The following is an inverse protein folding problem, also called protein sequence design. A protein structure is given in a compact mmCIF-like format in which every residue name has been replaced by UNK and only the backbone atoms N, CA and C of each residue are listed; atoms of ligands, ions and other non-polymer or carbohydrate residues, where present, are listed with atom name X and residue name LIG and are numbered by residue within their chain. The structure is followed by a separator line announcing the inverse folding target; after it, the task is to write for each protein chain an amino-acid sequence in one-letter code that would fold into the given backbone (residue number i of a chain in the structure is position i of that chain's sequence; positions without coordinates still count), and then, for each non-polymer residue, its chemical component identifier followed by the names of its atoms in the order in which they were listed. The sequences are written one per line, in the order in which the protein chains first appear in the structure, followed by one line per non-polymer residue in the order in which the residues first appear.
data_IF_885363797452
#
_entry.id   IF_885363797452
#
_cell.length_a   1.000
_cell.length_b   1.000
_cell.length_c   1.000
_cell.angle_alpha   90.00
_cell.angle_beta   90.00
_cell.angle_gamma   90.00
#
_symmetry.space_group_name_H-M   'P 1'
#
loop_
_entity.id
_entity.type
_entity.pdbx_description
1 polymer ?
#
# COMPACT_ATOMS: atom_id res chain seq x y z
N UNK A 1 -23.39 15.00 9.65
CA UNK A 1 -22.19 14.76 9.23
C UNK A 1 -20.98 15.27 9.77
N UNK A 2 -20.42 14.66 10.87
CA UNK A 2 -19.27 14.77 12.04
C UNK A 2 -18.02 15.87 11.16
N UNK A 3 -17.57 17.41 11.77
CA UNK A 3 -17.00 17.65 11.36
C UNK A 3 -15.73 17.40 11.52
N UNK A 4 -14.50 17.32 10.75
CA UNK A 4 -13.16 17.10 10.70
C UNK A 4 -12.29 17.54 12.14
N UNK A 5 -11.73 16.96 12.59
CA UNK A 5 -11.04 17.90 14.03
C UNK A 5 -10.62 19.15 13.51
N UNK A 6 -10.67 19.97 14.66
CA UNK A 6 -10.35 20.88 14.62
C UNK A 6 -8.22 21.25 13.80
N UNK A 7 -8.40 21.97 13.14
CA UNK A 7 -7.08 23.06 11.96
C UNK A 7 -7.32 22.13 10.59
N UNK A 8 -8.86 21.79 10.64
CA UNK A 8 -8.75 21.47 8.75
C UNK A 8 -8.93 22.81 8.20
N UNK A 9 -8.15 23.11 7.06
CA UNK A 9 -8.82 24.62 5.84
C UNK A 9 -10.05 24.07 5.96
N UNK A 10 -11.25 25.23 6.23
CA UNK A 10 -12.15 25.39 5.32
C UNK A 10 -11.75 26.00 3.30
N UNK A 11 -11.91 24.69 2.51
CA UNK A 11 -11.89 25.42 1.29
C UNK A 11 -12.08 23.59 0.58
N UNK A 12 -11.74 23.87 -0.92
CA UNK A 12 -11.89 22.49 -1.33
C UNK A 12 -11.85 20.96 -1.12
N UNK A 13 -10.42 20.97 -0.47
CA UNK A 13 -9.98 19.99 0.31
C UNK A 13 -10.33 19.80 1.52
N UNK A 14 -11.35 20.34 1.96
CA UNK A 14 -12.38 19.43 2.80
C UNK A 14 -13.03 18.37 2.48
N UNK A 15 -13.24 18.26 0.91
CA UNK A 15 -14.16 17.54 0.51
C UNK A 15 -13.72 16.35 0.35
N UNK A 16 -12.15 15.97 0.13
CA UNK A 16 -11.91 14.65 -0.09
C UNK A 16 -11.56 13.58 0.70
N UNK A 17 -11.79 14.13 1.97
CA UNK A 17 -11.97 13.34 2.94
C UNK A 17 -13.07 13.18 3.97
N UNK A 18 -14.33 12.98 3.53
CA UNK A 18 -15.39 12.49 4.65
C UNK A 18 -15.63 12.14 5.77
N UNK A 19 -15.94 12.24 7.13
CA UNK A 19 -16.30 11.87 8.11
C UNK A 19 -17.22 11.64 8.58
N UNK A 20 -17.82 10.53 8.56
CA UNK A 20 -19.10 10.18 9.23
C UNK A 20 -19.02 9.97 10.69
N UNK A 21 -19.90 10.51 11.34
CA UNK A 21 -20.00 9.98 13.04
C UNK A 21 -21.02 8.85 13.68
N UNK A 22 -21.12 7.65 13.99
CA UNK A 22 -22.44 6.95 14.61
C UNK A 22 -21.79 6.04 15.66
N UNK A 23 -22.49 6.86 16.61
CA UNK A 23 -21.64 6.37 17.85
C UNK A 23 -20.44 6.88 18.39
N UNK A 24 -20.04 5.41 18.87
CA UNK A 24 -18.41 5.34 19.34
C UNK A 24 -17.33 4.79 17.71
N UNK A 25 -18.07 5.20 16.52
CA UNK A 25 -17.48 4.69 15.02
C UNK A 25 -17.25 5.43 14.50
N UNK A 26 -16.20 6.02 13.93
CA UNK A 26 -15.97 6.91 12.88
C UNK A 26 -15.55 6.36 11.90
N UNK A 27 -16.36 6.88 10.58
CA UNK A 27 -16.24 6.16 9.24
C UNK A 27 -15.21 7.10 8.40
N UNK A 28 -14.05 6.82 8.04
CA UNK A 28 -13.36 7.57 6.80
C UNK A 28 -13.74 7.25 5.71
N UNK A 29 -13.96 8.46 4.53
CA UNK A 29 -15.05 8.27 3.41
C UNK A 29 -13.74 8.88 2.46
N UNK A 30 -12.83 7.76 1.73
CA UNK A 30 -12.04 9.21 0.59
C UNK A 30 -13.05 9.03 -0.46
N UNK A 31 -12.99 10.32 -0.82
CA UNK A 31 -14.01 10.90 -1.57
C UNK A 31 -13.25 12.13 -3.14
N UNK A 32 -12.26 11.07 -3.11
CA UNK A 32 -11.68 11.51 -4.94
C UNK A 32 -12.16 10.16 -6.15
N UNK A 33 -13.22 9.78 -6.37
CA UNK A 33 -13.78 8.84 -6.84
C UNK A 33 -13.56 8.88 -8.88
N UNK A 34 -13.23 10.20 -8.93
CA UNK A 34 -12.86 10.59 -10.02
C UNK A 34 -11.31 10.53 -10.43
N UNK A 35 -10.74 10.36 -9.76
CA UNK A 35 -8.91 9.95 -9.51
C UNK A 35 -8.88 8.75 -8.67
N UNK A 36 -9.82 7.40 -8.87
CA UNK A 36 -9.69 6.33 -8.11
C UNK A 36 -9.33 6.31 -6.50
N UNK A 37 -9.86 7.68 -5.86
CA UNK A 37 -9.33 7.87 -4.47
C UNK A 37 -7.67 8.06 -4.52
N UNK A 38 -7.28 8.55 -5.36
CA UNK A 38 -5.34 8.50 -5.10
C UNK A 38 -5.64 9.75 -3.53
N UNK A 39 -4.14 9.40 -3.40
CA UNK A 39 -4.04 10.21 -2.01
C UNK A 39 -3.34 11.54 -2.43
N UNK A 40 -4.04 12.53 -2.33
CA UNK A 40 -3.88 13.76 -2.21
C UNK A 40 -2.80 13.92 -0.58
N UNK A 41 -1.73 15.19 -1.01
CA UNK A 41 -1.13 15.72 0.46
C UNK A 41 -2.03 16.05 1.58
N UNK A 42 -3.26 16.62 1.18
CA UNK A 42 -4.17 17.09 1.98
C UNK A 42 -5.47 15.90 2.14
N UNK A 43 -5.15 14.88 1.74
CA UNK A 43 -6.03 13.73 2.34
C UNK A 43 -4.76 13.20 3.48
N UNK A 44 -3.67 12.90 3.07
CA UNK A 44 -2.66 12.75 4.05
C UNK A 44 -2.91 13.14 4.80
N UNK A 45 -2.85 14.42 4.90
CA UNK A 45 -2.45 15.26 6.33
C UNK A 45 -3.93 15.16 7.08
N UNK A 46 -4.93 14.95 6.70
CA UNK A 46 -6.05 15.22 7.49
C UNK A 46 -6.70 13.52 7.51
N UNK A 47 -6.12 12.74 7.32
CA UNK A 47 -6.28 11.30 7.51
C UNK A 47 -5.50 10.95 8.64
N UNK A 48 -4.08 11.77 8.82
CA UNK A 48 -3.09 12.06 9.91
C UNK A 48 -3.14 12.43 10.95
N UNK A 49 -4.41 13.70 10.94
CA UNK A 49 -5.30 14.20 11.82
C UNK A 49 -6.00 13.61 12.52
N UNK A 50 -7.17 12.90 11.57
CA UNK A 50 -7.95 12.35 12.05
C UNK A 50 -7.23 10.57 13.00
N UNK A 51 -6.63 10.24 12.83
CA UNK A 51 -6.39 9.12 13.46
C UNK A 51 -5.33 9.81 14.45
N UNK A 52 -4.67 11.01 14.55
CA UNK A 52 -3.86 11.00 15.84
C UNK A 52 -4.86 11.32 16.71
N UNK A 53 -6.13 12.89 16.16
CA UNK A 53 -6.82 13.40 17.00
C UNK A 53 -8.20 11.70 17.70
N UNK A 54 -8.95 10.75 16.95
CA UNK A 54 -9.80 9.44 17.30
C UNK A 54 -8.85 8.73 18.16
N UNK A 55 -7.75 8.71 17.38
CA UNK A 55 -6.78 7.40 18.81
C UNK A 55 -7.32 7.81 20.36
N UNK A 56 -7.23 9.27 20.91
CA UNK A 56 -7.00 9.75 22.12
C UNK A 56 -8.30 10.30 22.59
N UNK A 57 -9.43 10.34 21.48
CA UNK A 57 -10.92 10.68 21.99
C UNK A 57 -11.09 9.33 22.37
N UNK A 58 -11.76 9.17 23.59
CA UNK A 58 -12.29 8.52 24.80
C UNK A 58 -14.03 7.91 23.97
N UNK A 59 -14.50 9.11 23.50
CA UNK A 59 -15.76 8.56 22.68
C UNK A 59 -15.66 7.61 21.12
N UNK A 60 -14.48 7.67 20.70
CA UNK A 60 -14.05 7.23 20.15
C UNK A 60 -13.43 5.61 19.92
N UNK A 61 -14.06 4.45 19.96
CA UNK A 61 -13.91 3.35 19.85
C UNK A 61 -13.45 2.68 18.59
N UNK A 62 -13.94 2.67 17.83
CA UNK A 62 -13.78 2.12 16.18
C UNK A 62 -13.77 2.99 15.04
N UNK A 63 -12.49 2.74 14.07
CA UNK A 63 -12.09 3.29 13.01
C UNK A 63 -12.56 2.63 12.04
N UNK A 64 -13.51 3.11 10.91
CA UNK A 64 -13.40 2.45 9.46
C UNK A 64 -13.04 2.95 8.36
N UNK A 65 -12.47 2.27 7.36
CA UNK A 65 -11.44 2.99 6.32
C UNK A 65 -12.62 2.77 5.50
N UNK A 66 -13.05 3.50 4.10
CA UNK A 66 -13.96 3.16 2.78
C UNK A 66 -13.49 3.93 1.89
N UNK A 67 -13.64 3.73 0.34
CA UNK A 67 -13.45 4.50 -0.82
C UNK A 67 -15.11 4.73 -1.13
N UNK A 68 -15.07 5.65 -1.84
CA UNK A 68 -16.25 5.91 -2.61
C UNK A 68 -16.26 6.00 -3.84
N UNK A 69 -17.08 5.05 -4.42
CA UNK A 69 -17.56 4.95 -6.27
C UNK A 69 -16.48 3.55 -6.01
N UNK A 70 -15.72 3.04 -7.40
CA UNK A 70 -15.37 1.77 -7.73
C UNK A 70 -13.81 1.60 -7.33
N UNK A 71 -13.33 2.38 -6.37
CA UNK A 71 -12.00 1.71 -5.74
C UNK A 71 -12.15 2.45 -4.28
N UNK A 72 -11.15 1.50 -3.68
CA UNK A 72 -10.81 1.78 -2.32
C UNK A 72 -10.17 3.05 -1.63
N UNK A 73 -8.70 2.72 -2.82
CA UNK A 73 -7.61 3.45 -3.06
C UNK A 73 -6.66 3.11 -4.01
N UNK A 74 -6.55 4.08 -4.93
CA UNK A 74 -5.38 3.57 -5.67
C UNK A 74 -3.46 4.08 -5.80
N UNK A 75 -3.49 4.35 -4.61
CA UNK A 75 -2.46 4.79 -4.40
C UNK A 75 -2.19 6.12 -4.03
N UNK A 76 -1.08 6.78 -4.03
CA UNK A 76 -0.56 8.27 -4.22
C UNK A 76 -1.24 8.91 -5.21
N UNK A 77 -1.46 10.43 -5.32
CA UNK A 77 -1.71 11.24 -6.82
C UNK A 77 0.41 11.61 -7.37
N UNK A 78 0.85 10.73 -7.45
CA UNK A 78 1.82 10.44 -8.01
C UNK A 78 2.39 11.91 -9.51
N UNK A 79 0.98 12.07 -10.05
CA UNK A 79 1.08 13.09 -11.47
C UNK A 79 1.18 14.35 -10.27
N UNK A 80 0.38 14.72 -9.26
CA UNK A 80 0.54 15.83 -8.96
C UNK A 80 1.39 16.13 -7.95
N UNK A 81 1.90 15.14 -7.41
CA UNK A 81 3.84 14.86 -7.02
C UNK A 81 4.65 15.22 -7.58
N UNK A 82 4.31 14.80 -9.01
CA UNK A 82 5.59 15.07 -10.08
C UNK A 82 5.35 16.12 -10.11
N UNK A 83 4.27 17.12 -10.68
CA UNK A 83 4.15 18.48 -11.12
C UNK A 83 4.76 19.27 -9.64
N UNK A 84 3.73 18.92 -8.58
CA UNK A 84 4.88 19.77 -7.06
C UNK A 84 5.98 19.73 -7.01
N UNK A 85 6.84 18.13 -7.35
CA UNK A 85 8.05 18.22 -7.33
C UNK A 85 9.33 19.22 -8.43
N UNK A 86 8.61 19.26 -9.59
CA UNK A 86 8.72 20.41 -10.96
C UNK A 86 8.76 21.70 -10.75
N UNK A 87 7.82 22.04 -9.65
CA UNK A 87 7.62 23.55 -9.58
C UNK A 87 8.43 24.07 -8.19
N UNK A 88 8.06 23.17 -7.56
CA UNK A 88 8.75 23.30 -6.08
C UNK A 88 10.18 22.78 -5.36
N UNK A 89 10.22 21.99 -6.31
CA UNK A 89 12.03 21.05 -5.73
C UNK A 89 11.74 19.84 -5.33
N UNK A 90 12.46 18.81 -4.91
CA UNK A 90 12.62 17.43 -4.55
C UNK A 90 11.93 17.21 -2.96
N UNK A 91 12.34 18.28 -1.99
CA UNK A 91 12.55 18.38 -0.72
C UNK A 91 10.38 18.36 -0.47
N UNK A 92 9.54 19.56 -1.61
CA UNK A 92 8.35 19.03 -1.54
C UNK A 92 7.87 17.50 -1.84
N UNK A 93 8.70 16.79 -2.38
CA UNK A 93 8.66 15.27 -2.88
C UNK A 93 8.69 14.28 -1.73
N UNK A 94 9.65 14.99 -0.70
CA UNK A 94 10.03 14.36 0.41
C UNK A 94 9.35 14.51 1.13
N UNK A 95 8.50 15.37 1.42
CA UNK A 95 7.50 15.90 2.81
C UNK A 95 6.31 14.94 2.39
N UNK A 96 5.80 14.85 0.80
CA UNK A 96 4.81 14.16 0.46
C UNK A 96 4.69 13.15 1.20
N UNK A 97 5.91 11.95 0.62
CA UNK A 97 6.59 10.41 1.28
C UNK A 97 6.47 10.42 2.86
N UNK A 98 7.09 11.54 3.94
CA UNK A 98 7.15 11.79 4.84
C UNK A 98 5.92 11.54 5.48
N UNK A 99 4.96 12.61 4.98
CA UNK A 99 3.97 12.35 5.54
C UNK A 99 2.62 11.14 5.64
N UNK A 100 3.17 10.24 4.12
CA UNK A 100 2.57 8.94 4.23
C UNK A 100 3.12 8.10 5.12
N UNK A 101 4.55 7.67 4.97
CA UNK A 101 5.07 7.09 6.45
C UNK A 101 4.71 7.38 7.54
N UNK A 102 4.71 8.41 7.43
CA UNK A 102 3.98 8.99 9.17
C UNK A 102 2.65 8.56 9.61
N UNK A 103 1.54 8.72 8.16
CA UNK A 103 0.38 7.63 8.44
C UNK A 103 0.56 6.59 8.73
N UNK A 104 0.68 5.91 7.92
CA UNK A 104 1.26 4.62 7.99
C UNK A 104 1.97 3.58 9.06
N UNK A 105 2.76 4.71 9.66
CA UNK A 105 3.14 4.22 11.21
C UNK A 105 2.50 4.24 12.22
N UNK A 106 1.28 5.54 12.27
CA UNK A 106 0.09 6.02 13.19
C UNK A 106 -0.75 4.79 12.99
N UNK A 107 -1.23 4.36 11.32
CA UNK A 107 -1.82 3.18 11.69
C UNK A 107 -1.65 2.48 12.12
N UNK A 108 -0.44 1.84 12.01
CA UNK A 108 -0.04 -0.03 11.94
C UNK A 108 0.34 0.36 13.92
N UNK A 109 0.45 1.28 14.41
CA UNK A 109 0.55 1.50 16.19
C UNK A 109 -0.43 2.10 16.81
N UNK A 110 -2.05 2.09 16.33
CA UNK A 110 -3.16 3.13 16.37
C UNK A 110 -3.55 1.81 17.69
N UNK A 111 -3.57 2.34 18.82
CA UNK A 111 -4.40 1.63 20.15
C UNK A 111 -5.70 1.27 19.42
N UNK A 112 -6.47 1.80 18.27
CA UNK A 112 -8.22 1.67 18.59
C UNK A 112 -8.17 0.75 16.85
N UNK A 113 -8.99 -0.31 17.09
CA UNK A 113 -9.02 -1.25 15.80
C UNK A 113 -9.18 -0.02 14.67
N UNK A 114 -9.03 -0.65 13.87
CA UNK A 114 -9.33 -0.28 12.31
C UNK A 114 -9.74 -1.12 11.55
N UNK A 115 -11.05 -1.13 11.02
CA UNK A 115 -11.53 -1.68 10.23
C UNK A 115 -11.29 -0.87 8.29
N UNK A 116 -10.60 -1.91 7.68
CA UNK A 116 -10.51 -1.17 6.03
C UNK A 116 -11.52 -2.22 5.69
N UNK A 117 -12.41 -1.37 4.43
CA UNK A 117 -13.49 -2.21 3.87
C UNK A 117 -12.69 -1.86 2.48
N UNK A 118 -12.28 -3.10 2.11
CA UNK A 118 -11.01 -3.24 0.85
C UNK A 118 -12.36 -3.37 -0.23
N UNK A 119 -12.41 -2.79 -1.21
CA UNK A 119 -13.79 -2.83 -2.28
C UNK A 119 -13.12 -2.36 -3.50
N UNK A 120 -13.25 -3.00 -4.06
CA UNK A 120 -12.60 -2.58 -5.89
C UNK A 120 -10.94 -2.52 -5.72
N UNK A 121 -10.24 -1.29 -6.46
CA UNK A 121 -8.98 -1.05 -6.55
C UNK A 121 -8.05 -0.59 -5.11
N UNK A 122 -7.44 -1.54 -4.64
CA UNK A 122 -6.56 -1.08 -3.56
C UNK A 122 -4.89 -1.50 -4.13
N UNK A 123 -4.15 -0.17 -4.03
CA UNK A 123 -2.59 -0.26 -4.55
C UNK A 123 -2.50 0.61 -4.29
N UNK A 124 -0.82 0.60 -3.94
CA UNK A 124 0.68 1.74 -3.75
C UNK A 124 0.04 1.82 -2.35
N UNK A 125 0.05 3.74 -2.03
CA UNK A 125 -0.79 4.27 -0.58
C UNK A 125 -1.92 4.16 -0.52
N UNK A 126 -2.80 3.50 -0.91
CA UNK A 126 -4.04 2.53 -0.67
C UNK A 126 -3.60 1.50 0.05
N UNK A 127 -2.48 0.51 0.02
CA UNK A 127 -2.34 -0.32 0.49
C UNK A 127 -1.85 -0.05 1.94
N UNK A 128 -1.16 1.09 2.35
CA UNK A 128 -0.44 1.79 3.25
C UNK A 128 -1.33 2.07 3.83
N UNK A 129 -2.37 2.83 3.64
CA UNK A 129 -3.46 2.95 4.63
C UNK A 129 -4.30 2.29 4.79
N UNK A 130 -4.28 0.97 4.77
CA UNK A 130 -5.33 -0.16 4.60
C UNK A 130 -4.40 -1.18 5.61
N UNK A 131 -3.52 -1.52 5.34
CA UNK A 131 -2.66 -3.03 5.60
C UNK A 131 -2.16 -2.99 6.70
N UNK A 132 -1.72 -1.90 6.96
CA UNK A 132 -1.43 -1.90 8.36
C UNK A 132 -2.34 -1.65 9.62
N UNK A 133 -3.66 -1.63 9.50
CA UNK A 133 -5.20 -1.64 10.09
C UNK A 133 -5.32 -3.44 10.82
N UNK A 134 -6.24 -3.12 11.44
CA UNK A 134 -6.70 -4.16 12.71
C UNK A 134 -6.86 -5.48 11.65
N UNK A 135 -8.52 -4.98 10.85
CA UNK A 135 -8.74 -5.62 10.24
C UNK A 135 -9.25 -5.32 8.72
N UNK A 136 -8.04 -5.88 7.78
CA UNK A 136 -8.42 -5.96 5.97
C UNK A 136 -9.57 -6.65 5.31
N UNK A 137 -10.56 -6.36 5.19
CA UNK A 137 -12.30 -7.06 4.82
C UNK A 137 -12.02 -6.51 3.62
N UNK A 138 -11.54 -7.66 2.47
CA UNK A 138 -11.47 -8.01 0.90
C UNK A 138 -13.26 -8.77 0.90
N UNK A 139 -12.97 -8.26 -0.44
CA UNK A 139 -14.50 -8.67 -1.48
C UNK A 139 -13.99 -9.20 -2.49
N UNK A 140 -15.03 -10.08 -3.32
CA UNK A 140 -15.06 -10.23 -4.35
C UNK A 140 -14.95 -9.50 -5.69
N UNK A 141 -14.56 -7.74 -5.61
CA UNK A 141 -14.59 -7.13 -6.41
C UNK A 141 -13.47 -6.46 -5.98
N UNK A 142 -12.75 -7.13 -5.00
CA UNK A 142 -10.92 -6.27 -4.79
C UNK A 142 -9.96 -6.68 -5.61
N UNK A 143 -9.14 -5.27 -6.20
CA UNK A 143 -7.94 -6.11 -6.54
C UNK A 143 -6.79 -5.21 -6.00
N UNK A 144 -6.45 -5.82 -5.46
CA UNK A 144 -4.79 -5.52 -5.04
C UNK A 144 -3.53 -5.25 -5.63
N UNK A 145 -2.38 -4.93 -5.99
CA UNK A 145 -1.12 -4.68 -6.94
C UNK A 145 -0.31 -3.61 -5.85
N UNK A 146 0.96 -4.16 -6.04
CA UNK A 146 2.21 -3.25 -6.02
C UNK A 146 2.95 -2.87 -7.22
N UNK A 147 2.29 -1.80 -8.01
CA UNK A 147 2.85 -1.79 -8.98
C UNK A 147 4.09 -0.83 -9.16
N UNK A 148 4.60 -0.11 -8.77
CA UNK A 148 5.52 0.81 -8.54
C UNK A 148 7.01 0.50 -9.15
N UNK A 149 7.37 -0.71 -9.66
CA UNK A 149 8.42 -0.92 -10.18
C UNK A 149 8.41 -0.55 -11.73
N UNK A 150 7.02 -0.50 -12.29
CA UNK A 150 6.60 -0.21 -13.48
C UNK A 150 6.40 1.34 -14.00
N UNK A 151 6.69 2.00 -12.21
CA UNK A 151 6.87 3.69 -12.18
C UNK A 151 8.04 4.08 -12.17
N UNK A 152 9.06 3.08 -12.46
CA UNK A 152 10.37 3.49 -11.39
C UNK A 152 10.58 4.27 -10.34
N UNK A 153 9.33 3.11 -9.24
CA UNK A 153 9.64 3.69 -7.71
C UNK A 153 10.15 2.25 -7.45
N UNK A 154 9.71 1.96 -6.35
CA UNK A 154 9.84 0.49 -5.52
C UNK A 154 8.20 0.30 -4.47
N UNK A 155 7.59 -0.81 -4.43
CA UNK A 155 6.91 -1.18 -3.28
C UNK A 155 7.29 -0.31 -2.38
N UNK A 156 6.28 0.52 -1.76
CA UNK A 156 6.82 1.55 -0.48
C UNK A 156 5.80 1.28 0.61
N UNK A 157 5.56 2.57 1.51
CA UNK A 157 4.26 2.25 2.18
C UNK A 157 4.67 1.17 3.43
N UNK A 158 5.25 0.93 3.90
CA UNK A 158 5.68 -0.68 4.81
C UNK A 158 5.93 -1.73 4.35
N UNK A 159 5.51 -2.05 2.40
CA UNK A 159 5.34 -2.84 1.72
C UNK A 159 6.54 -3.91 1.87
N UNK A 160 7.82 -3.59 2.11
CA UNK A 160 8.78 -4.24 2.67
C UNK A 160 8.47 -5.36 4.17
N UNK A 161 7.42 -4.20 5.47
CA UNK A 161 6.95 -5.16 5.84
C UNK A 161 6.16 -5.99 5.69
N UNK A 162 4.80 -5.52 5.26
CA UNK A 162 3.68 -6.83 4.94
C UNK A 162 4.19 -7.82 3.82
N UNK A 163 4.82 -7.13 2.81
CA UNK A 163 5.25 -8.30 1.74
C UNK A 163 6.38 -9.72 1.99
N UNK A 164 7.53 -9.04 2.48
CA UNK A 164 8.53 -9.62 3.50
C UNK A 164 7.59 -10.73 4.21
N UNK A 165 6.24 -10.75 4.80
CA UNK A 165 5.43 -12.10 5.49
C UNK A 165 4.78 -12.53 4.97
N UNK A 166 4.80 -12.96 4.06
CA UNK A 166 3.92 -13.07 3.00
C UNK A 166 4.64 -14.88 2.70
N UNK A 167 4.34 -15.92 2.93
CA UNK A 167 4.75 -17.26 2.50
C UNK A 167 5.61 -17.53 1.74
N UNK A 168 7.08 -18.10 1.86
CA UNK A 168 7.92 -18.61 0.65
C UNK A 168 8.42 -17.20 0.54
N UNK A 169 8.55 -17.10 -1.09
CA UNK A 169 8.76 -16.15 -1.62
C UNK A 169 8.27 -15.35 -2.22
N UNK A 170 6.44 -14.97 -2.08
CA UNK A 170 5.28 -14.87 -2.91
C UNK A 170 5.47 -13.44 -2.77
N UNK A 171 5.97 -13.16 -1.49
CA UNK A 171 6.11 -10.86 -1.31
C UNK A 171 7.43 -10.46 -2.81
N UNK A 172 8.03 -10.83 -2.65
CA UNK A 172 9.15 -10.83 -3.88
C UNK A 172 8.37 -10.86 -5.39
N UNK A 173 7.83 -12.00 -5.55
CA UNK A 173 7.13 -12.15 -6.54
C UNK A 173 6.06 -10.62 -6.92
N UNK A 174 5.59 -10.55 -5.99
CA UNK A 174 4.32 -9.38 -5.92
C UNK A 174 4.41 -8.05 -5.95
N UNK A 175 6.48 -7.94 -5.53
CA UNK A 175 6.35 -6.75 -5.92
C UNK A 175 7.25 -6.29 -6.84
N UNK A 176 7.83 -7.84 -7.30
CA UNK A 176 8.77 -7.34 -8.93
C UNK A 176 7.81 -7.17 -9.94
N UNK A 177 6.44 -7.91 -9.81
CA UNK A 177 5.89 -8.08 -10.70
C UNK A 177 4.93 -7.92 -11.20
N UNK A 178 4.39 -6.93 -10.28
CA UNK A 178 3.53 -6.04 -9.92
C UNK A 178 2.02 -7.26 -10.24
N UNK A 179 2.28 -8.02 -9.51
CA UNK A 179 1.11 -9.36 -9.59
C UNK A 179 -0.51 -8.25 -8.81
N UNK A 180 -2.01 -8.70 -9.98
CA UNK A 180 -2.80 -8.69 -9.76
C UNK A 180 -3.33 -9.88 -8.16
N UNK A 181 -3.83 -9.51 -7.20
CA UNK A 181 -4.52 -10.22 -6.15
C UNK A 181 -5.74 -9.71 -6.49
N UNK A 182 -7.33 -11.21 -6.34
CA UNK A 182 -8.45 -10.57 -5.93
C UNK A 182 -8.66 -11.17 -4.55
N UNK A 183 -9.70 -10.73 -3.78
CA UNK A 183 -9.92 -10.70 -2.68
C UNK A 183 -9.94 -12.19 -2.27
N UNK A 184 -9.34 -13.08 -2.62
CA UNK A 184 -9.73 -14.99 -2.20
C UNK A 184 -8.27 -14.76 -1.98
N UNK A 185 -7.28 -14.46 -2.87
CA UNK A 185 -5.87 -14.46 -2.48
C UNK A 185 -5.25 -13.75 -2.10
N UNK A 186 -5.85 -12.37 -1.18
CA UNK A 186 -5.42 -11.46 -0.22
C UNK A 186 -5.60 -12.30 0.74
N UNK A 187 -6.73 -13.36 1.11
CA UNK A 187 -7.18 -13.66 2.27
C UNK A 187 -6.21 -15.16 2.28
N UNK A 188 -6.27 -16.12 1.75
CA UNK A 188 -5.32 -17.22 0.85
C UNK A 188 -3.78 -16.67 1.30
N UNK A 189 -3.03 -15.55 0.94
CA UNK A 189 -1.75 -15.15 1.32
C UNK A 189 -1.23 -14.52 2.97
N UNK A 190 -2.57 -13.98 3.41
CA UNK A 190 -2.16 -13.34 4.67
C UNK A 190 -2.41 -11.86 4.90
N UNK A 191 -2.37 -11.18 3.05
CA UNK A 191 -2.75 -9.49 2.99
C UNK A 191 -3.97 -9.56 3.81
N UNK A 192 -5.09 -9.86 3.82
CA UNK A 192 -6.66 -9.98 4.03
C UNK A 192 -6.47 -10.61 5.39
N UNK A 193 -7.76 -10.22 6.26
CA UNK A 193 -7.81 -11.14 7.27
C UNK A 193 -9.03 -11.71 7.16
N UNK A 194 -10.18 -11.24 6.25
CA UNK A 194 -11.38 -11.52 6.11
C UNK A 194 -12.03 -11.57 4.91
N UNK A 195 -12.57 -12.44 4.30
CA UNK A 195 -13.30 -11.89 2.74
C UNK A 195 -14.54 -12.22 3.21
N UNK A 196 -15.49 -11.45 2.42
CA UNK A 196 -17.12 -11.40 2.55
C UNK A 196 -17.68 -11.23 0.76
N UNK A 197 -18.93 -11.77 0.38
CA UNK A 197 -19.33 -10.87 -0.96
C UNK A 197 -19.64 -9.56 -0.90
N UNK A 198 -19.33 -8.65 -1.51
CA UNK A 198 -19.72 -7.19 -1.87
C UNK A 198 -21.34 -6.82 -1.29
N UNK A 199 -22.35 -7.77 -1.65
CA UNK A 199 -23.46 -6.90 -1.28
C UNK A 199 -23.85 -7.61 0.32
N UNK A 200 -23.00 -8.09 0.76
CA UNK A 200 -22.94 -8.37 2.48
C UNK A 200 -22.65 -6.94 3.27
N UNK A 201 -21.56 -6.46 1.78
CA UNK A 201 -20.60 -4.75 3.06
C UNK A 201 -21.35 -4.03 3.62
N UNK A 202 -22.34 -3.68 3.05
CA UNK A 202 -23.40 -2.73 3.81
C UNK A 202 -24.03 -3.28 5.12
N UNK A 203 -24.68 -4.21 5.14
CA UNK A 203 -24.92 -5.21 6.52
C UNK A 203 -23.33 -5.09 7.69
N UNK A 204 -22.47 -5.52 6.97
CA UNK A 204 -21.49 -5.88 7.87
C UNK A 204 -21.39 -3.84 8.68
N UNK A 205 -21.18 -2.86 7.82
CA UNK A 205 -20.99 -1.41 7.84
C UNK A 205 -22.19 -1.32 9.17
N UNK A 206 -23.10 -1.33 9.09
CA UNK A 206 -24.40 -1.49 9.86
C UNK A 206 -23.95 -2.08 11.35
N UNK A 207 -23.90 -3.17 11.25
CA UNK A 207 -23.38 -3.81 12.39
C UNK A 207 -22.05 -3.25 13.04
N UNK A 208 -20.89 -2.34 12.32
CA UNK A 208 -20.08 -2.03 12.83
C UNK A 208 -20.23 -0.70 13.28
N UNK A 209 -21.35 -0.21 12.69
CA UNK A 209 -21.77 1.45 13.54
C UNK A 209 -21.92 1.28 15.01
N UNK A 210 -22.81 0.11 15.34
CA UNK A 210 -23.14 -0.19 16.85
C UNK A 210 -22.13 -0.40 17.90
N UNK A 211 -21.19 -0.46 17.29
CA UNK A 211 -19.88 -0.79 18.14
C UNK A 211 -19.59 -0.29 19.21
N UNK A 212 -19.18 -0.43 20.37
CA UNK A 212 -19.42 0.40 21.08
C UNK A 212 -17.81 0.12 22.53
N UNK A 213 -17.48 -0.50 21.74
CA UNK A 213 -16.14 -1.23 22.64
C UNK A 213 -14.64 -1.42 21.93
N UNK A 214 -13.89 -1.04 22.40
CA UNK A 214 -12.13 -1.46 21.27
C UNK A 214 -12.07 -2.78 21.47
N UNK A 215 -12.41 -3.78 22.04
CA UNK A 215 -11.76 -4.70 21.98
C UNK A 215 -11.50 -5.69 20.78
N UNK A 216 -10.81 -5.85 19.91
CA UNK A 216 -9.91 -6.64 18.91
C UNK A 216 -11.34 -7.76 18.37
N UNK A 217 -11.26 -8.68 19.75
CA UNK A 217 -11.76 -9.82 19.40
C UNK A 217 -13.37 -9.56 19.57
N UNK A 218 -14.22 -8.72 20.14
CA UNK A 218 -15.15 -8.19 19.69
C UNK A 218 -15.97 -7.94 18.66
N UNK A 219 -15.23 -7.29 17.76
CA UNK A 219 -15.43 -6.64 16.44
C UNK A 219 -15.08 -7.50 15.56
N UNK A 220 -13.92 -8.57 16.20
CA UNK A 220 -13.65 -9.84 14.98
C UNK A 220 -14.92 -10.33 14.38
N UNK A 221 -15.69 -10.90 15.89
CA UNK A 221 -16.42 -11.84 16.06
C UNK A 221 -17.66 -10.70 15.37
N UNK A 222 -17.82 -10.13 15.04
CA UNK A 222 -18.83 -8.90 13.96
C UNK A 222 -18.39 -9.10 12.90
N UNK A 223 -17.37 -9.28 12.46
CA UNK A 223 -16.70 -9.26 10.85
C UNK A 223 -17.34 -10.62 10.58
N UNK A 224 -16.68 -11.98 11.20
CA UNK A 224 -16.64 -13.54 11.85
C UNK A 224 -18.48 -13.54 10.73
N UNK A 225 -19.19 -12.98 11.73
CA UNK A 225 -20.81 -13.15 10.93
C UNK A 225 -21.05 -13.31 9.54
N UNK A 226 -20.35 -12.20 8.75
CA UNK A 226 -20.27 -12.23 7.09
C UNK A 226 -19.50 -12.75 6.58
N UNK A 227 -18.34 -13.13 7.09
CA UNK A 227 -17.44 -13.50 6.41
C UNK A 227 -17.59 -15.21 5.83
N UNK A 228 -16.93 -15.18 4.36
CA UNK A 228 -16.91 -16.63 4.15
C UNK A 228 -15.73 -16.64 3.52
N UNK A 229 -15.40 -18.65 3.72
CA UNK A 229 -14.45 -18.99 3.06
C UNK A 229 -14.20 -18.84 1.71
N UNK A 230 -12.95 -18.55 1.46
CA UNK A 230 -12.92 -17.56 0.16
C UNK A 230 -12.57 -18.63 -0.76
N UNK A 231 -12.71 -19.08 -2.08
CA UNK A 231 -12.15 -19.79 -3.08
C UNK A 231 -11.52 -19.67 -3.95
N UNK A 232 -10.54 -19.93 -4.38
CA UNK A 232 -9.02 -19.58 -5.19
C UNK A 232 -9.59 -19.79 -6.83
N UNK A 233 -9.45 -19.02 -7.70
CA UNK A 233 -9.65 -19.32 -9.01
C UNK A 233 -8.76 -20.49 -9.53
N UNK A 234 -8.92 -21.59 -10.11
CA UNK A 234 -8.22 -22.78 -11.17
C UNK A 234 -6.75 -21.94 -11.37
N UNK A 235 -7.26 -20.48 -12.35
CA UNK A 235 -5.67 -20.14 -12.72
C UNK A 235 -5.00 -18.82 -11.75
N UNK A 236 -5.21 -18.83 -10.22
CA UNK A 236 -4.89 -18.44 -9.47
C UNK A 236 -3.20 -19.05 -9.55
N UNK A 237 -2.17 -17.59 -9.14
CA UNK A 237 -1.04 -18.07 -8.49
C UNK A 237 -0.78 -18.48 -7.30
N UNK A 238 -1.77 -18.76 -6.56
CA UNK A 238 -1.57 -19.31 -5.04
C UNK A 238 -1.62 -20.89 -5.17
N UNK A 239 -2.57 -21.08 -6.04
CA UNK A 239 -2.51 -22.84 -6.45
C UNK A 239 -1.14 -23.65 -6.93
N UNK A 240 -0.13 -22.37 -7.15
CA UNK A 240 1.28 -23.06 -7.26
C UNK A 240 2.24 -22.79 -6.40
N UNK A 241 3.24 -23.45 -6.13
CA UNK A 241 4.29 -23.22 -5.50
C UNK A 241 5.34 -22.32 -6.15
N UNK A 242 6.09 -21.83 -5.10
CA UNK A 242 7.21 -20.66 -5.60
C UNK A 242 8.21 -21.33 -6.18
N UNK A 243 8.50 -22.66 -6.33
CA UNK A 243 9.22 -23.84 -7.11
C UNK A 243 9.25 -23.66 -7.69
N UNK A 244 7.52 -24.29 -7.97
CA UNK A 244 6.74 -24.33 -9.88
C UNK A 244 7.09 -22.90 -10.24
N UNK A 245 6.61 -21.84 -9.58
CA UNK A 245 6.79 -20.68 -10.54
C UNK A 245 8.26 -20.51 -11.00
N UNK A 246 9.42 -20.64 -10.75
CA UNK A 246 10.72 -20.69 -10.60
C UNK A 246 11.61 -21.99 -11.62
N UNK A 247 10.38 -22.81 -11.80
CA UNK A 247 10.72 -24.39 -12.37
C UNK A 247 10.08 -23.83 -14.13
N UNK A 248 9.05 -22.85 -13.83
CA UNK A 248 8.59 -22.31 -14.73
C UNK A 248 9.58 -21.59 -15.20
N UNK A 249 10.18 -20.23 -14.82
CA UNK A 249 11.13 -19.49 -15.50
C UNK A 249 12.28 -19.83 -15.48
N UNK A 250 12.96 -21.19 -15.07
CA UNK A 250 13.88 -21.59 -15.61
C UNK A 250 13.86 -22.73 -16.73
N UNK A 251 12.86 -23.40 -16.59
CA UNK A 251 12.90 -24.77 -17.85
C UNK A 251 12.38 -23.91 -19.23
N UNK A 252 11.87 -23.08 -19.89
CA UNK A 252 11.20 -22.65 -20.65
C UNK A 252 10.28 -23.65 -21.17
N UNK A 253 8.94 -23.25 -21.03
CA UNK A 253 8.29 -24.46 -20.12
C UNK A 253 7.56 -25.06 -21.44
N UNK A 254 7.93 -26.11 -21.29
CA UNK A 254 7.21 -27.66 -22.27
C UNK A 254 5.77 -27.27 -22.16
N UNK A 255 4.86 -26.71 -21.49
CA UNK A 255 3.26 -26.66 -21.11
C UNK A 255 2.80 -25.81 -21.22
N UNK A 256 1.66 -25.28 -22.24
CA UNK A 256 0.74 -24.19 -22.73
C UNK A 256 0.62 -23.26 -21.71
N UNK A 257 -0.21 -24.75 -20.79
CA UNK A 257 -0.72 -23.10 -19.62
C UNK A 257 0.36 -22.53 -18.88
N UNK A 258 1.57 -23.23 -18.57
CA UNK A 258 3.20 -22.83 -18.13
C UNK A 258 3.80 -21.55 -18.18
N UNK A 259 3.83 -21.64 -19.96
CA UNK A 259 4.15 -20.76 -21.00
C UNK A 259 3.27 -19.35 -20.60
N UNK A 260 2.42 -19.46 -20.82
CA UNK A 260 1.53 -18.25 -21.01
C UNK A 260 1.86 -17.25 -19.27
N UNK A 261 1.85 -18.14 -18.29
CA UNK A 261 2.15 -17.68 -16.71
C UNK A 261 4.21 -16.76 -17.10
N UNK A 262 5.00 -17.59 -17.40
CA UNK A 262 5.86 -17.59 -17.40
C UNK A 262 6.11 -16.33 -18.22
N UNK A 263 5.56 -16.44 -19.81
CA UNK A 263 5.82 -15.51 -20.60
C UNK A 263 4.80 -13.95 -20.04
N UNK A 264 4.14 -13.95 -18.96
CA UNK A 264 3.40 -12.88 -18.48
C UNK A 264 4.24 -12.15 -17.26
N UNK A 265 4.97 -13.51 -16.69
CA UNK A 265 5.89 -12.52 -15.59
C UNK A 265 7.87 -12.32 -16.01
N UNK A 266 7.67 -12.79 -17.23
CA UNK A 266 8.53 -12.05 -17.62
C UNK A 266 8.79 -10.67 -18.53
N UNK A 267 7.63 -10.73 -18.97
CA UNK A 267 7.03 -9.37 -19.78
C UNK A 267 6.88 -8.05 -18.81
N UNK A 268 6.53 -8.82 -17.75
CA UNK A 268 6.08 -7.61 -16.12
C UNK A 268 7.68 -6.94 -15.83
N UNK A 269 8.51 -8.20 -15.82
CA UNK A 269 10.05 -7.82 -15.37
C UNK A 269 10.55 -7.14 -16.63
N UNK A 270 10.39 -7.51 -17.88
CA UNK A 270 10.99 -6.86 -18.53
C UNK A 270 10.74 -4.99 -19.13
N UNK A 271 8.83 -5.14 -18.72
CA UNK A 271 8.85 -3.25 -18.37
C UNK A 271 9.02 -2.85 -17.16
N UNK A 272 9.22 -3.48 -16.35
CA UNK A 272 10.32 -2.05 -15.01
C UNK A 272 10.94 -1.95 -15.31
N UNK A 273 11.40 -0.82 -13.98
CA UNK A 273 12.49 -0.09 -14.53
C UNK A 273 13.64 -1.05 -13.62
N UNK A 274 14.58 -1.54 -14.45
CA UNK A 274 16.16 -1.98 -13.65
C UNK A 274 16.38 -2.19 -12.79
N UNK A 275 16.56 -0.81 -12.49
CA UNK A 275 16.80 -0.24 -10.57
C UNK A 275 15.92 0.01 -9.57
N UNK A 276 14.58 -0.12 -10.11
CA UNK A 276 13.61 -0.10 -9.23
C UNK A 276 13.13 -1.78 -9.09
N UNK A 277 13.81 -2.96 -9.85
CA UNK A 277 13.52 -4.32 -10.05
C UNK A 277 14.86 -4.58 -8.86
N UNK A 278 15.76 -3.96 -8.59
CA UNK A 278 17.15 -4.38 -7.72
C UNK A 278 16.96 -3.80 -6.22
N UNK A 279 16.82 -2.74 -6.25
CA UNK A 279 16.28 -1.76 -4.81
C UNK A 279 14.94 -2.43 -4.68
N UNK A 280 13.43 -3.06 -4.95
CA UNK A 280 12.74 -3.46 -4.34
C UNK A 280 12.97 -4.69 -3.95
N UNK A 281 13.71 -5.98 -4.56
CA UNK A 281 14.72 -7.08 -4.15
C UNK A 281 14.88 -6.97 -2.96
N UNK A 282 15.58 -5.79 -2.97
CA UNK A 282 16.79 -6.19 -1.77
C UNK A 282 16.06 -5.08 -0.70
N UNK A 283 15.23 -4.29 -0.46
CA UNK A 283 14.43 -3.51 0.38
C UNK A 283 13.27 -4.76 1.23
N UNK A 284 12.82 -5.65 0.19
CA UNK A 284 11.36 -6.85 1.09
C UNK A 284 12.65 -7.82 2.12
N UNK A 285 13.75 -8.25 1.38
CA UNK A 285 14.34 -9.21 1.78
C UNK A 285 15.01 -8.58 3.05
N UNK A 286 15.83 -7.53 2.87
CA UNK A 286 16.01 -7.17 4.69
C UNK A 286 14.50 -6.69 5.42
N UNK A 287 13.55 -6.49 5.12
CA UNK A 287 12.55 -6.17 5.61
C UNK A 287 12.04 -7.01 6.66
N UNK A 288 12.35 -8.38 6.33
CA UNK A 288 11.98 -9.78 7.10
C UNK A 288 12.64 -9.76 8.07
N UNK A 289 13.36 -9.17 8.71
CA UNK A 289 14.22 -8.80 9.93
C UNK A 289 13.91 -7.56 10.62
N UNK A 290 13.27 -7.14 9.95
CA UNK A 290 12.99 -5.02 10.15
C UNK A 290 11.33 -5.06 11.06
N UNK A 291 11.36 -4.22 11.97
CA UNK A 291 10.46 -3.49 12.21
C UNK A 291 9.13 -2.64 11.44
N UNK A 292 8.21 -2.55 11.32
CA UNK A 292 7.34 -1.71 10.84
C UNK A 292 8.05 0.07 10.24
N UNK A 293 8.82 0.18 11.58
CA UNK A 293 9.38 1.59 11.75
C UNK A 293 10.39 1.33 11.36
N UNK A 294 11.41 0.55 11.31
CA UNK A 294 12.77 0.32 10.15
C UNK A 294 12.70 -0.08 8.90
N UNK A 295 11.57 -0.54 8.64
CA UNK A 295 11.33 -0.74 6.98
C UNK A 295 10.62 0.84 6.41
N UNK A 296 10.38 1.45 7.35
CA UNK A 296 9.33 2.65 6.88
C UNK A 296 10.66 3.93 6.86
N UNK A 297 11.57 3.80 7.69
CA UNK A 297 12.82 4.63 7.76
C UNK A 297 13.79 4.50 6.68
N UNK A 298 13.85 3.46 5.90
CA UNK A 298 14.50 2.79 4.96
C UNK A 298 13.77 3.25 3.28
N UNK A 299 12.80 2.74 3.59
CA UNK A 299 11.76 3.31 2.94
C UNK A 299 11.96 5.02 2.16
N UNK A 300 12.06 5.76 3.04
CA UNK A 300 11.89 7.01 3.13
C UNK A 300 13.40 7.83 2.29
N UNK A 301 14.51 7.05 3.09
CA UNK A 301 15.66 7.01 2.53
C UNK A 301 15.77 7.04 0.89
N UNK A 302 15.17 5.86 0.36
CA UNK A 302 15.03 5.72 -1.07
C UNK A 302 13.91 6.29 -1.55
N UNK A 303 12.80 7.03 -1.07
CA UNK A 303 12.09 7.98 -1.75
C UNK A 303 12.44 8.78 -2.07
N UNK A 304 13.62 9.26 -0.93
CA UNK A 304 14.20 10.48 -1.08
C UNK A 304 15.32 11.20 -1.68
N UNK A 305 15.91 9.45 -1.92
CA UNK A 305 16.87 9.99 -3.41
C UNK A 305 16.03 9.52 -4.86
N UNK A 306 15.20 8.81 -4.94
CA UNK A 306 14.67 8.79 -5.89
C UNK A 306 13.79 10.18 -6.08
N UNK A 307 13.38 10.68 -5.60
CA UNK A 307 12.41 12.34 -6.03
C UNK A 307 13.28 13.54 -6.24
N UNK A 308 14.72 12.79 -5.48
CA UNK A 308 15.54 13.92 -6.15
C UNK A 308 16.41 13.71 -7.43
N UNK A 309 16.39 12.62 -8.03
CA UNK A 309 16.56 11.65 -9.22
C UNK A 309 18.49 12.11 -8.89
N UNK A 310 18.77 11.60 -8.03
CA UNK A 310 20.61 11.61 -8.13
C UNK A 310 21.14 10.38 -8.71
N UNK A 311 20.36 9.47 -8.77
CA UNK A 311 21.37 8.19 -9.42
C UNK A 311 20.23 8.01 -10.54
N UNK A 312 18.94 7.81 -10.67
CA UNK A 312 18.16 7.42 -12.17
C UNK A 312 17.26 8.66 -11.67
N UNK A 313 16.75 8.48 -13.00
CA UNK A 313 15.17 9.75 -13.43
C UNK A 313 14.13 8.36 -13.59
N UNK A 314 14.22 7.14 -13.22
CA UNK A 314 13.17 6.43 -13.78
C UNK A 314 11.89 6.64 -13.05
N UNK A 315 11.63 7.23 -12.07
CA UNK A 315 10.16 7.85 -11.36
C UNK A 315 9.80 8.66 -12.38
N UNK A 316 10.24 9.70 -12.76
CA UNK A 316 9.77 11.15 -13.52
C UNK A 316 9.44 10.47 -14.70
N UNK A 317 10.28 9.21 -15.72
CA UNK A 317 10.06 8.61 -16.84
C UNK A 317 9.18 7.47 -17.35
N UNK A 318 8.95 7.19 -16.01
CA UNK A 318 7.83 5.86 -15.45
C UNK A 318 6.48 6.41 -15.60
N UNK A 319 6.50 7.34 -14.64
CA UNK A 319 5.52 8.37 -14.53
C UNK A 319 5.12 8.78 -15.80
N UNK A 320 5.75 9.98 -16.58
CA UNK A 320 5.56 10.42 -18.35
C UNK A 320 4.84 9.06 -18.51
N UNK A 321 5.61 8.13 -18.69
CA UNK A 321 4.83 6.88 -19.34
C UNK A 321 3.79 6.74 -19.69
N UNK A 322 3.70 6.09 -18.49
CA UNK A 322 2.08 5.75 -17.82
C UNK A 322 1.22 6.15 -17.02
N UNK A 323 1.16 7.34 -16.62
CA UNK A 323 0.62 8.38 -16.16
C UNK A 323 -0.29 9.32 -16.90
N UNK A 324 0.92 10.15 -17.53
CA UNK A 324 0.58 11.47 -18.10
C UNK A 324 0.77 11.33 -19.81
N UNK A 325 1.92 10.71 -20.10
CA UNK A 325 1.62 10.90 -21.76
C UNK A 325 0.65 9.61 -22.39
N UNK A 326 0.71 8.80 -21.19
CA UNK A 326 -0.21 7.14 -21.52
C UNK A 326 0.85 6.14 -22.75
N UNK A 327 2.13 6.32 -23.36
CA UNK A 327 2.72 5.42 -24.34
C UNK A 327 2.84 4.20 -23.86
N UNK A 328 3.16 4.42 -22.44
CA UNK A 328 3.24 3.04 -22.70
C UNK A 328 5.04 2.47 -22.92
N UNK A 329 5.87 3.42 -22.86
CA UNK A 329 6.97 3.23 -23.61
C UNK A 329 7.97 3.84 -22.62
N UNK A 330 8.96 3.30 -21.35
CA UNK A 330 9.40 4.10 -21.04
C UNK A 330 10.75 3.92 -21.20
N UNK A 331 11.71 5.08 -21.18
CA UNK A 331 13.20 4.84 -21.48
C UNK A 331 13.82 4.27 -20.12
N UNK A 332 14.07 3.81 -19.51
CA UNK A 332 14.60 3.22 -18.65
C UNK A 332 16.26 3.89 -18.20
N UNK A 333 17.00 4.25 -17.42
CA UNK A 333 18.19 4.61 -17.38
C UNK A 333 19.25 4.18 -16.04
N UNK A 334 19.78 2.77 -15.89
CA UNK A 334 20.28 2.09 -17.48
C UNK A 334 19.03 1.39 -17.73
N UNK A 335 19.21 0.75 -19.29
CA UNK A 335 17.93 0.41 -19.48
C UNK A 335 18.18 -1.51 -19.42
N UNK A 336 19.04 -1.95 -18.69
CA UNK A 336 19.23 -3.51 -18.89
C UNK A 336 19.77 -3.79 -16.84
N UNK A 337 19.76 -4.70 -16.26
CA UNK A 337 19.41 -5.56 -14.62
C UNK A 337 21.10 -5.59 -14.78
N UNK A 338 21.77 -6.04 -16.05
CA UNK A 338 23.33 -6.18 -15.60
C UNK A 338 24.35 -4.74 -15.62
N UNK A 339 23.42 -3.78 -15.45
CA UNK A 339 24.15 -2.65 -15.79
C UNK A 339 23.88 -1.63 -14.44
N UNK A 340 22.96 -2.10 -13.89
CA UNK A 340 22.65 -1.80 -12.15
C UNK A 340 23.67 -2.49 -11.44
N UNK A 341 24.94 -1.86 -10.64
CA UNK A 341 25.84 -2.28 -9.86
C UNK A 341 25.51 -2.02 -8.93
N UNK A 342 25.57 -2.96 -7.64
CA UNK A 342 25.46 -3.15 -6.34
C UNK A 342 25.94 -1.84 -5.95
N UNK A 343 26.79 -1.04 -6.31
CA UNK A 343 27.23 0.09 -4.94
C UNK A 343 26.05 0.84 -5.62
N UNK A 344 25.22 1.81 -6.61
CA UNK A 344 24.40 1.99 -6.86
C UNK A 344 23.30 2.08 -5.98
N UNK A 345 22.72 0.41 -6.43
CA UNK A 345 21.78 0.13 -5.43
C UNK A 345 21.79 0.39 -3.65
N UNK A 346 23.64 -0.01 -3.49
CA UNK A 346 23.92 0.70 -1.82
C UNK A 346 23.30 2.18 -1.46
N UNK A 347 23.08 3.04 -2.63
CA UNK A 347 23.20 4.82 -2.31
C UNK A 347 21.81 4.61 -2.49
N UNK A 348 20.62 4.06 -2.59
CA UNK A 348 19.17 4.33 -2.27
C UNK A 348 18.65 4.15 -0.95
N UNK A 349 19.78 3.05 -0.09
CA UNK A 349 19.73 3.06 1.30
C UNK A 349 20.20 4.08 2.12
N UNK A 350 21.08 4.67 1.16
CA UNK A 350 21.82 5.61 2.44
C UNK A 350 21.40 6.66 3.08
N UNK A 351 21.98 7.56 4.01
CA UNK A 351 21.14 9.27 4.27
C UNK A 351 21.17 9.91 3.08
N UNK A 352 20.69 10.36 2.64
CA UNK A 352 20.76 11.90 2.10
C UNK A 352 21.71 13.21 2.46
N UNK A 353 23.00 13.26 1.50
CA UNK A 353 23.92 14.36 1.86
C UNK A 353 23.22 15.62 1.66
N UNK A 354 22.22 16.23 2.43
CA UNK A 354 22.05 17.80 2.15
C UNK A 354 21.86 17.66 3.90
N UNK A 355 22.82 18.89 4.24
CA UNK A 355 22.74 19.61 5.82
C UNK A 355 21.27 19.86 6.42
N UNK A 356 19.88 20.34 5.64
CA UNK A 356 18.95 20.48 5.84
C UNK A 356 17.68 19.25 5.75
N UNK A 357 18.25 18.24 5.34
CA UNK A 357 17.42 16.99 5.10
C UNK A 357 17.31 16.01 6.80
N UNK A 358 16.24 16.05 7.26
CA UNK A 358 16.09 14.95 8.56
C UNK A 358 15.74 13.89 7.78
N UNK A 359 15.97 12.64 8.51
CA UNK A 359 15.34 10.89 8.06
C UNK A 359 14.36 11.06 8.82
N UNK A 360 13.56 9.85 8.79
CA UNK A 360 12.08 10.20 9.60
C UNK A 360 11.93 9.88 10.61
N UNK A 361 11.71 11.14 11.18
CA UNK A 361 11.12 10.84 12.74
C UNK A 361 10.12 10.77 12.87
N UNK A 362 9.99 9.17 13.70
CA UNK A 362 8.95 8.44 14.12
C UNK A 362 8.39 8.51 15.59
N UNK A 363 7.21 8.55 16.11
CA UNK A 363 7.07 9.18 17.31
C UNK A 363 7.21 7.43 18.52
N UNK A 364 7.97 7.81 19.57
CA UNK A 364 7.89 6.90 19.80
C UNK A 364 6.54 6.17 20.70
N UNK A 365 6.39 4.94 19.97
CA UNK A 365 4.98 4.06 20.49
C UNK A 365 5.31 2.86 20.71
N UNK A 366 4.50 2.58 22.04
CA UNK A 366 4.61 1.10 22.66
C UNK A 366 3.65 -0.06 21.76
N UNK A 367 4.60 -0.65 20.78
CA UNK A 367 4.04 -1.89 19.78
C UNK A 367 2.92 -2.81 20.82
N UNK A 368 2.16 -2.26 21.12
CA UNK A 368 1.00 -3.79 21.41
C UNK A 368 1.05 -4.83 20.57
N UNK A 369 1.70 -6.08 20.67
CA UNK A 369 2.01 -6.85 19.69
C UNK A 369 0.65 -6.93 19.11
N UNK A 370 -0.09 -6.78 18.18
CA UNK A 370 -1.13 -6.83 17.71
C UNK A 370 -0.32 -8.24 15.85
N UNK A 371 -0.39 -8.80 16.85
CA UNK A 371 -0.30 -10.45 15.79
C UNK A 371 -1.64 -11.23 16.24
N UNK A 372 -2.79 -10.17 14.79
CA UNK A 372 -3.75 -10.98 14.03
C UNK A 372 -3.04 -11.76 13.28
N UNK A 373 -2.19 -13.42 13.56
CA UNK A 373 -2.15 -14.36 12.92
C UNK A 373 -3.58 -14.40 12.15
N UNK A 374 -3.35 -14.03 10.78
CA UNK A 374 -4.41 -14.76 10.05
C UNK A 374 -4.22 -16.18 10.75
N UNK A 375 -5.96 -16.60 10.60
CA UNK A 375 -6.42 -18.03 10.20
C UNK A 375 -6.56 -18.70 9.41
N UNK A 376 -4.78 -19.44 9.12
CA UNK A 376 -5.11 -20.44 8.61
C UNK A 376 -5.08 -21.57 8.79
#
# INVERSE_FOLDING_TARGET
MASLPPGSTAGADSDQLLVEASGYTRILILNRPKQLNALSSSMIKALLRCFTTYEKDDGVKLLIMKGKGRAFCSGGDVTACIQSIHNEGWKWGADFFRNQYLLDYIIATCTKPQVSLLTGIVMGGGAGVSLHGSFRVATDKTIFAMPETALGLFPDVGASYFLSRLPGFYGEYVALVGARLDGAEMVMCGLATHFLQSNKLLLLEESLKKVDTSNTLAVCRIIDQFAEQPSLKENSSLNRTVEEIISALEQRASNLSDEWVAATIIQSLKKASPTSLKISLRSIREGRTQTIGECLRREYRMACHIVRGDFSRDFFEGSRAILIDKDQNPMWMPPRLEQVHDEAVEQYFSKIDDPQWEDLNLPTRHSHGRIIESKL
#
